data_IF_089853173018
#
_entry.id   IF_089853173018
#
_cell.length_a   1.000
_cell.length_b   1.000
_cell.length_c   1.000
_cell.angle_alpha   90.00
_cell.angle_beta   90.00
_cell.angle_gamma   90.00
#
_symmetry.space_group_name_H-M   'P 1'
#
loop_
_entity.id
_entity.type
_entity.pdbx_description
1 polymer ?
#
# COMPACT_ATOMS: atom_id res chain seq x y z
N UNK A 1 15.37 -7.09 16.81
CA UNK A 1 14.44 -5.48 15.76
C UNK A 1 13.41 -6.08 15.16
N UNK A 2 12.16 -5.03 15.51
CA UNK A 2 10.92 -5.99 15.45
C UNK A 2 10.75 -5.70 14.29
N UNK A 3 10.25 -6.62 13.46
CA UNK A 3 9.70 -6.90 11.70
C UNK A 3 8.53 -6.15 12.04
N UNK A 4 7.75 -5.45 12.29
CA UNK A 4 6.47 -5.04 12.31
C UNK A 4 6.25 -5.29 10.74
N UNK A 5 5.40 -6.30 10.31
CA UNK A 5 4.73 -6.78 8.96
C UNK A 5 4.13 -5.07 8.69
N UNK A 6 4.50 -4.61 7.65
CA UNK A 6 3.19 -3.80 6.75
C UNK A 6 2.05 -3.85 6.67
N UNK A 7 1.02 -3.00 7.02
CA UNK A 7 -0.41 -3.36 6.97
C UNK A 7 -1.12 -2.56 6.74
N UNK A 8 -2.58 -2.38 6.01
CA UNK A 8 -3.25 -1.00 5.78
C UNK A 8 -4.76 -1.26 5.98
N UNK A 9 -5.32 -0.71 6.36
CA UNK A 9 -6.61 -0.37 7.02
C UNK A 9 -7.36 -1.14 5.74
N UNK A 10 -7.99 -2.38 5.98
CA UNK A 10 -9.11 -2.76 5.10
C UNK A 10 -9.87 -1.34 4.74
N UNK A 11 -10.40 -0.97 5.27
CA UNK A 11 -11.34 0.31 4.97
C UNK A 11 -10.95 1.41 3.78
N UNK A 12 -9.37 1.41 4.08
CA UNK A 12 -8.88 2.26 3.05
C UNK A 12 -8.91 1.31 1.74
N UNK A 13 -8.13 0.90 2.26
CA UNK A 13 -7.42 -0.71 0.96
C UNK A 13 -8.73 -0.66 -0.01
N UNK A 14 -10.18 -0.77 0.22
CA UNK A 14 -11.66 -0.91 0.12
C UNK A 14 -12.12 0.34 -0.67
N UNK A 15 -12.02 1.13 -0.20
CA UNK A 15 -12.44 2.72 -0.43
C UNK A 15 -11.76 3.10 -1.81
N UNK A 16 -10.59 2.92 -1.82
CA UNK A 16 -9.73 3.80 -3.04
C UNK A 16 -8.81 2.44 -4.05
N UNK A 17 -9.12 0.76 -3.53
CA UNK A 17 -9.41 0.47 -4.44
C UNK A 17 -7.93 -0.02 -4.41
N UNK A 18 -6.91 -0.44 -3.38
CA UNK A 18 -5.41 -0.62 -3.49
C UNK A 18 -5.41 -1.85 -2.46
N UNK A 19 -4.33 -2.54 -2.59
CA UNK A 19 -4.02 -4.00 -1.92
C UNK A 19 -2.77 -4.07 -1.05
N UNK A 20 -2.07 -4.03 -0.19
CA UNK A 20 -1.02 -4.66 0.03
C UNK A 20 -0.83 -6.49 -0.17
N UNK A 21 0.34 -6.34 -1.23
CA UNK A 21 0.04 -7.83 -1.81
C UNK A 21 1.56 -8.30 -1.19
N UNK A 22 2.97 -7.39 -0.42
CA UNK A 22 3.78 -8.13 0.63
C UNK A 22 5.13 -6.24 0.65
N UNK A 23 5.34 -6.50 1.43
CA UNK A 23 6.52 -5.69 2.32
C UNK A 23 7.48 -6.31 2.32
N UNK A 24 8.32 -6.51 1.56
CA UNK A 24 9.71 -6.44 1.67
C UNK A 24 11.39 -5.03 1.58
N UNK A 25 11.77 -5.38 0.57
CA UNK A 25 12.60 -3.85 0.29
C UNK A 25 11.84 -2.48 0.30
N UNK A 26 10.51 -3.07 -0.37
CA UNK A 26 9.24 -1.77 -1.08
C UNK A 26 7.95 -2.69 -0.57
N UNK A 27 7.03 -2.10 -0.21
CA UNK A 27 5.85 -2.64 -0.09
C UNK A 27 5.23 -2.47 -1.69
N UNK A 28 4.61 -3.52 -2.20
CA UNK A 28 4.25 -4.06 -3.31
C UNK A 28 2.50 -4.00 -3.18
N UNK A 29 2.19 -2.74 -3.85
CA UNK A 29 0.81 -2.72 -3.77
C UNK A 29 0.20 -3.09 -5.35
N UNK A 30 -0.82 -3.45 -4.84
CA UNK A 30 -2.06 -4.14 -6.42
C UNK A 30 -2.95 -2.49 -6.26
N UNK A 31 -3.37 -1.89 -7.37
CA UNK A 31 -4.01 -0.71 -7.83
C UNK A 31 -4.98 -1.74 -9.02
N UNK A 32 -6.46 -1.43 -8.45
CA UNK A 32 -7.30 -1.85 -9.10
C UNK A 32 -7.78 -0.31 -10.46
N UNK A 33 -7.84 -1.04 -11.53
CA UNK A 33 -8.39 -0.38 -12.89
C UNK A 33 -9.26 0.68 -12.35
N UNK A 34 -9.11 1.80 -12.42
CA UNK A 34 -10.01 3.35 -12.16
C UNK A 34 -10.13 3.29 -10.41
N UNK A 35 -9.19 2.98 -9.51
CA UNK A 35 -8.48 2.78 -8.85
C UNK A 35 -8.26 4.29 -8.43
N UNK A 36 -7.91 4.84 -6.95
CA UNK A 36 -7.50 6.34 -6.65
C UNK A 36 -5.81 6.48 -6.53
N UNK A 37 -5.14 6.86 -7.87
CA UNK A 37 -4.08 6.74 -7.48
C UNK A 37 -3.19 7.68 -6.81
N UNK A 38 -3.96 8.88 -6.00
CA UNK A 38 -3.75 9.81 -4.97
C UNK A 38 -3.64 9.06 -3.70
N UNK A 39 -4.49 7.86 -3.75
CA UNK A 39 -3.74 6.54 -2.27
C UNK A 39 -2.54 6.26 -2.19
N UNK A 40 -1.93 6.12 -3.41
CA UNK A 40 -0.57 5.83 -3.27
C UNK A 40 0.76 6.93 -2.87
N UNK A 41 -0.33 8.01 -2.79
CA UNK A 41 0.80 8.67 -2.12
C UNK A 41 0.77 8.53 -0.69
N UNK A 42 -0.34 8.57 -0.34
CA UNK A 42 -0.99 8.74 1.19
C UNK A 42 -0.28 6.92 2.24
N UNK A 43 0.07 6.16 1.04
CA UNK A 43 0.25 4.90 1.61
C UNK A 43 2.00 4.53 1.47
N UNK A 44 2.61 5.86 1.00
CA UNK A 44 4.01 5.97 1.10
C UNK A 44 4.22 6.57 2.19
N UNK A 45 3.75 7.80 2.52
CA UNK A 45 3.43 8.47 3.76
C UNK A 45 3.19 8.00 4.78
N UNK A 46 2.29 6.68 4.62
CA UNK A 46 2.18 5.69 6.06
C UNK A 46 2.57 4.45 6.30
N UNK A 47 3.60 3.59 5.41
CA UNK A 47 4.33 2.79 5.39
C UNK A 47 5.69 3.04 5.46
N UNK A 48 6.18 4.62 5.58
CA UNK A 48 7.91 5.08 5.34
C UNK A 48 8.60 4.36 4.40
N UNK A 49 7.89 3.55 3.07
CA UNK A 49 8.98 2.58 2.33
C UNK A 49 8.71 2.71 0.70
N UNK A 50 9.56 2.63 0.34
CA UNK A 50 9.45 2.54 -1.11
C UNK A 50 8.14 1.99 -2.08
N UNK A 51 7.10 2.67 -2.68
CA UNK A 51 6.10 1.58 -3.23
C UNK A 51 6.62 1.03 -4.64
N UNK A 52 5.95 -0.14 -4.91
CA UNK A 52 5.90 -1.14 -6.23
C UNK A 52 4.94 -1.62 -6.54
N UNK A 53 4.39 -0.73 -7.81
CA UNK A 53 2.83 -0.65 -8.01
C UNK A 53 2.71 -1.84 -9.28
N UNK A 54 1.63 -2.72 -8.95
CA UNK A 54 1.46 -4.22 -10.07
C UNK A 54 0.18 -4.18 -10.31
#
# INVERSE_FOLDING_TARGET
>A
MNTARASISYAFAKRHGVVLLGSDSAAQIGLREGGDVQALIELRRALGMPLQVR
#
